data_IF_672205910385
#
_entry.id   IF_672205910385
#
_cell.length_a   1.000
_cell.length_b   1.000
_cell.length_c   1.000
_cell.angle_alpha   90.00
_cell.angle_beta   90.00
_cell.angle_gamma   90.00
#
_symmetry.space_group_name_H-M   'P 1'
#
loop_
_entity.id
_entity.type
_entity.pdbx_description
1 polymer ?
#
# COMPACT_ATOMS: atom_id res chain seq x y z
N UNK A 1 -2.45 34.89 -0.64
CA UNK A 1 -2.66 33.38 -0.70
C UNK A 1 -2.25 33.00 0.93
N UNK A 2 -2.76 33.57 2.05
CA UNK A 2 -1.65 33.61 3.31
C UNK A 2 -1.84 31.75 3.92
N UNK A 3 0.09 31.44 3.96
CA UNK A 3 -0.48 30.22 4.10
C UNK A 3 -0.64 29.96 5.71
N UNK A 4 -1.73 29.05 5.93
CA UNK A 4 -2.62 28.44 7.48
C UNK A 4 -1.64 28.71 8.49
N UNK A 5 -1.61 29.74 9.11
CA UNK A 5 -0.60 29.90 10.48
C UNK A 5 -0.38 28.50 11.18
N UNK A 6 0.75 27.94 11.30
CA UNK A 6 0.84 27.21 12.53
C UNK A 6 0.32 27.17 13.74
N UNK A 7 -0.52 26.11 14.07
CA UNK A 7 -1.01 26.60 15.42
C UNK A 7 -0.62 26.08 16.42
N UNK A 8 0.57 26.72 17.27
CA UNK A 8 1.54 26.68 17.80
C UNK A 8 0.51 26.56 19.45
N UNK A 9 -0.58 26.73 19.39
CA UNK A 9 -1.20 26.21 20.98
C UNK A 9 -0.45 24.67 21.88
N UNK A 10 0.04 25.72 23.33
CA UNK A 10 0.92 24.17 24.31
C UNK A 10 -0.22 24.07 24.92
N UNK A 11 -1.45 24.06 25.13
CA UNK A 11 -2.38 23.29 25.52
C UNK A 11 -3.29 22.15 24.43
N UNK A 12 -2.72 21.91 23.27
CA UNK A 12 -3.28 21.02 22.40
C UNK A 12 -2.72 19.61 22.97
N UNK A 13 -3.87 18.62 23.43
CA UNK A 13 -3.32 17.28 23.20
C UNK A 13 -3.01 16.45 22.52
N UNK A 14 -2.04 16.01 22.46
CA UNK A 14 -1.49 14.89 21.37
C UNK A 14 -1.05 13.89 21.68
N UNK A 15 -1.53 12.58 20.84
CA UNK A 15 -1.15 11.36 21.28
C UNK A 15 0.31 10.98 21.78
N UNK A 16 0.11 10.28 22.43
CA UNK A 16 1.54 9.68 23.27
C UNK A 16 1.97 8.86 22.31
N UNK A 17 1.56 8.61 21.23
CA UNK A 17 2.15 7.18 20.28
C UNK A 17 2.44 7.38 19.38
N UNK A 18 1.81 8.64 18.81
CA UNK A 18 1.90 9.09 16.81
C UNK A 18 1.92 10.96 17.30
N UNK A 19 1.39 11.32 16.51
CA UNK A 19 2.21 12.87 16.01
C UNK A 19 0.66 13.48 15.79
N UNK A 20 -0.83 12.28 16.09
CA UNK A 20 -1.92 13.06 15.90
C UNK A 20 -2.65 14.25 17.29
N UNK A 21 -3.30 14.62 16.83
CA UNK A 21 -3.50 15.62 18.38
C UNK A 21 -5.30 15.92 18.04
N UNK A 22 -5.59 16.92 19.17
CA UNK A 22 -7.07 16.88 18.77
C UNK A 22 -7.62 17.71 17.84
N UNK A 23 -7.25 17.95 17.07
CA UNK A 23 -7.63 18.78 15.51
C UNK A 23 -8.02 17.37 14.46
N UNK A 24 -7.54 16.39 14.91
CA UNK A 24 -8.20 15.22 13.72
C UNK A 24 -9.35 14.84 14.05
N UNK A 25 -9.92 14.47 13.25
CA UNK A 25 -12.01 14.42 12.99
C UNK A 25 -11.90 12.79 14.20
N UNK A 26 -12.68 12.97 14.80
CA UNK A 26 -13.49 11.82 15.61
C UNK A 26 -12.27 11.28 15.98
N UNK A 27 -10.97 11.70 16.59
CA UNK A 27 -10.09 11.68 17.47
C UNK A 27 -10.71 11.27 18.94
N UNK A 28 -10.18 10.18 19.25
CA UNK A 28 -10.12 10.29 21.18
C UNK A 28 -9.26 9.56 21.95
N UNK A 29 -8.98 9.82 22.96
CA UNK A 29 -7.87 8.90 24.07
C UNK A 29 -8.17 8.00 25.01
N UNK A 30 -7.29 7.40 25.26
CA UNK A 30 -7.66 7.06 26.39
C UNK A 30 -7.03 6.97 27.64
N UNK A 31 -6.88 6.75 28.68
CA UNK A 31 -6.47 7.14 29.92
C UNK A 31 -4.76 7.77 30.37
N UNK A 32 -4.06 7.40 29.30
CA UNK A 32 -2.44 6.98 28.91
C UNK A 32 -2.35 7.99 27.57
N UNK A 33 -3.34 8.60 27.22
CA UNK A 33 -3.03 9.62 25.99
C UNK A 33 -2.92 9.06 24.91
N UNK A 34 -3.22 7.84 24.50
CA UNK A 34 -3.17 6.79 23.73
C UNK A 34 -4.35 7.50 22.53
N UNK A 35 -4.53 7.67 21.17
CA UNK A 35 -5.36 7.84 20.19
C UNK A 35 -6.17 6.29 19.75
N UNK A 36 -7.22 6.62 19.43
CA UNK A 36 -8.09 5.60 18.83
C UNK A 36 -7.64 4.88 17.94
N UNK A 37 -6.69 5.83 16.78
CA UNK A 37 -6.31 5.13 15.46
C UNK A 37 -4.81 4.13 15.88
N UNK A 38 -4.25 4.83 16.89
CA UNK A 38 -3.59 3.65 17.66
C UNK A 38 -3.90 2.29 18.18
N UNK A 39 -4.87 2.54 18.73
CA UNK A 39 -5.44 1.17 19.04
C UNK A 39 -6.23 0.42 18.26
N UNK A 40 -6.78 0.93 17.03
CA UNK A 40 -7.01 0.11 15.73
C UNK A 40 -6.21 -0.14 15.41
N UNK A 41 -5.39 0.62 15.14
CA UNK A 41 -3.16 -0.37 14.62
C UNK A 41 -3.04 -1.62 15.17
N UNK A 42 -3.31 -1.20 16.53
CA UNK A 42 -3.10 -2.13 17.28
C UNK A 42 -4.34 -3.82 16.94
N UNK A 43 -5.00 -3.07 17.15
CA UNK A 43 -6.10 -4.77 16.65
C UNK A 43 -5.57 -5.14 15.66
N UNK A 44 -5.41 -4.38 14.89
CA UNK A 44 -5.22 -4.70 12.80
C UNK A 44 -3.29 -6.11 13.36
N UNK A 45 -2.72 -5.55 13.74
CA UNK A 45 -1.41 -6.16 14.25
C UNK A 45 -1.89 -7.55 14.96
N UNK A 46 -2.91 -7.29 15.86
CA UNK A 46 -3.33 -8.57 16.92
C UNK A 46 -3.78 -9.50 15.54
N UNK A 47 -4.60 -9.03 15.13
CA UNK A 47 -5.55 -9.84 14.03
C UNK A 47 -4.70 -10.50 13.08
N UNK A 48 -4.12 -9.98 12.22
CA UNK A 48 -2.92 -10.11 11.20
C UNK A 48 -1.67 -10.88 11.43
N UNK A 49 -1.34 -10.83 13.32
CA UNK A 49 -0.14 -11.35 13.10
C UNK A 49 0.88 -10.91 12.64
N UNK A 50 0.96 -9.08 12.57
CA UNK A 50 2.12 -8.64 11.51
C UNK A 50 3.41 -8.43 12.80
N UNK A 51 4.21 -9.13 11.80
CA UNK A 51 5.72 -8.96 12.02
C UNK A 51 5.79 -10.58 13.52
N UNK A 52 5.05 -11.50 13.39
CA UNK A 52 5.21 -12.42 14.48
C UNK A 52 5.17 -13.53 13.50
N UNK A 53 5.59 -14.76 14.03
CA UNK A 53 5.67 -16.17 13.10
C UNK A 53 4.50 -16.32 12.80
N UNK A 54 3.46 -16.45 13.45
CA UNK A 54 2.19 -16.90 13.01
C UNK A 54 1.45 -16.00 12.00
N UNK A 55 1.76 -14.44 11.97
CA UNK A 55 1.74 -13.79 10.41
C UNK A 55 1.95 -13.87 9.31
N UNK A 56 3.77 -14.47 9.83
CA UNK A 56 4.50 -14.49 9.12
C UNK A 56 4.02 -16.17 7.63
N UNK A 57 3.84 -17.26 8.83
CA UNK A 57 3.43 -18.45 8.53
C UNK A 57 1.65 -18.71 7.58
N UNK A 58 0.87 -17.61 8.03
CA UNK A 58 -0.41 -17.13 7.52
C UNK A 58 -0.13 -16.74 6.42
N UNK A 59 0.71 -15.98 6.28
CA UNK A 59 1.15 -15.65 4.82
C UNK A 59 1.81 -16.26 3.73
N UNK A 60 3.00 -17.17 4.05
CA UNK A 60 3.31 -18.33 3.05
C UNK A 60 2.02 -19.25 2.73
N UNK A 61 1.19 -19.39 3.75
CA UNK A 61 -0.15 -20.32 3.58
C UNK A 61 -0.93 -20.01 2.59
N UNK A 62 -0.87 -18.25 2.46
CA UNK A 62 -1.98 -17.45 1.56
C UNK A 62 -0.81 -17.85 -0.29
N UNK A 63 0.61 -17.51 0.21
CA UNK A 63 1.18 -17.49 -1.17
C UNK A 63 0.85 -18.79 -2.08
N UNK A 64 1.03 -19.94 -1.11
CA UNK A 64 1.26 -21.14 -1.66
C UNK A 64 -0.47 -21.71 -2.39
N UNK A 65 -1.07 -21.52 -1.31
CA UNK A 65 -2.28 -21.21 -2.34
C UNK A 65 -2.50 -20.69 -3.41
N UNK A 66 -2.27 -19.30 -3.93
CA UNK A 66 -2.26 -18.85 -5.05
C UNK A 66 -1.39 -19.09 -6.20
N UNK A 67 0.12 -19.73 -5.89
CA UNK A 67 0.85 -19.97 -6.45
C UNK A 67 0.11 -21.54 -7.06
N UNK A 68 -0.65 -22.37 -6.27
CA UNK A 68 -1.33 -23.66 -6.50
C UNK A 68 -2.60 -23.10 -7.42
N UNK A 69 -3.21 -21.94 -7.02
CA UNK A 69 -4.54 -21.61 -8.28
C UNK A 69 -4.29 -21.44 -9.35
N UNK A 70 -2.76 -20.73 -9.37
CA UNK A 70 -1.69 -20.16 -10.52
C UNK A 70 -1.69 -21.48 -11.48
N UNK A 71 -1.37 -22.12 -11.01
CA UNK A 71 -0.53 -23.39 -11.39
C UNK A 71 -1.12 -23.68 -13.31
N UNK A 72 -0.08 -23.96 -14.17
CA UNK A 72 -1.03 -23.89 -15.52
C UNK A 72 -1.35 -22.83 -16.09
N UNK A 73 -1.52 -21.43 -15.59
CA UNK A 73 -1.78 -20.33 -15.88
C UNK A 73 -1.06 -19.17 -15.88
N UNK A 74 -1.01 -18.25 -17.19
CA UNK A 74 -0.13 -17.11 -17.59
C UNK A 74 0.22 -16.26 -16.22
N UNK A 75 -0.57 -16.45 -15.39
CA UNK A 75 -0.35 -15.36 -14.08
C UNK A 75 -1.39 -16.22 -13.00
N UNK A 76 -0.49 -16.03 -11.82
CA UNK A 76 -0.87 -15.98 -10.56
C UNK A 76 -1.56 -15.29 -9.75
N UNK A 77 -1.68 -13.80 -9.65
CA UNK A 77 -1.98 -12.72 -9.23
C UNK A 77 -3.15 -11.18 -10.44
N UNK A 78 -3.29 -10.55 -9.75
CA UNK A 78 -3.19 -9.23 -10.17
C UNK A 78 -3.05 -8.15 -9.35
N UNK A 79 -2.29 -7.39 -9.43
CA UNK A 79 -1.49 -6.28 -8.91
C UNK A 79 -2.13 -4.84 -9.61
N UNK A 80 -3.11 -4.43 -8.78
CA UNK A 80 -2.95 -2.68 -9.09
C UNK A 80 -2.04 -1.28 -8.67
N UNK A 81 -1.72 -1.06 -10.33
CA UNK A 81 -0.45 -0.25 -10.21
C UNK A 81 -0.68 1.23 -10.33
N UNK A 82 -0.47 2.19 -9.45
CA UNK A 82 -0.77 3.63 -9.53
C UNK A 82 0.59 4.63 -9.64
N UNK A 83 1.63 3.64 -10.08
CA UNK A 83 2.81 4.82 -10.59
C UNK A 83 3.26 5.15 -8.63
N UNK A 84 2.71 5.02 -7.86
CA UNK A 84 3.08 5.75 -6.04
C UNK A 84 4.71 4.19 -5.91
N UNK A 85 4.97 4.46 -4.87
CA UNK A 85 5.95 3.83 -4.26
C UNK A 85 5.32 2.46 -3.82
N UNK A 86 4.08 2.35 -2.70
CA UNK A 86 4.11 1.52 -2.43
C UNK A 86 3.38 -0.03 -3.21
N UNK A 87 2.80 0.52 -4.55
CA UNK A 87 2.16 -0.13 -5.74
C UNK A 87 3.31 -0.73 -6.68
N UNK A 88 4.69 -0.38 -6.68
CA UNK A 88 5.21 -0.38 -7.35
C UNK A 88 6.75 -1.42 -6.34
N UNK A 89 6.59 -1.26 -5.44
CA UNK A 89 7.01 -2.61 -4.13
C UNK A 89 6.35 -3.62 -3.95
N UNK A 90 5.04 -3.40 -4.26
CA UNK A 90 4.35 -4.40 -4.46
C UNK A 90 4.19 -5.44 -5.46
N UNK A 91 4.50 -4.89 -6.67
CA UNK A 91 5.24 -5.95 -7.78
C UNK A 91 6.08 -6.62 -7.86
N UNK A 92 7.47 -5.69 -7.26
CA UNK A 92 8.50 -5.82 -6.82
C UNK A 92 8.75 -7.21 -6.18
N UNK A 93 8.03 -7.28 -4.74
CA UNK A 93 7.82 -8.42 -4.07
C UNK A 93 7.17 -9.55 -4.28
N UNK A 94 6.51 -9.40 -5.21
CA UNK A 94 5.48 -10.46 -6.00
C UNK A 94 5.77 -11.59 -6.86
N UNK A 95 6.95 -10.44 -7.64
CA UNK A 95 8.01 -11.24 -8.95
C UNK A 95 9.42 -11.77 -8.26
N UNK A 96 9.91 -10.73 -7.75
CA UNK A 96 11.50 -11.42 -6.95
C UNK A 96 11.32 -11.81 -6.27
N UNK A 97 11.13 -11.68 -4.94
CA UNK A 97 10.80 -12.16 -3.64
C UNK A 97 9.72 -13.50 -3.06
N UNK A 98 8.73 -13.35 -3.78
CA UNK A 98 7.82 -14.29 -3.88
C UNK A 98 7.85 -15.15 -4.71
N UNK A 99 7.79 -14.88 -5.70
CA UNK A 99 8.05 -15.94 -7.12
C UNK A 99 6.78 -16.03 -7.95
N UNK A 100 6.23 -14.87 -7.82
CA UNK A 100 4.67 -14.78 -8.50
C UNK A 100 4.95 -14.39 -9.67
N UNK A 101 3.81 -14.70 -10.47
CA UNK A 101 3.70 -14.36 -11.82
C UNK A 101 2.68 -13.15 -11.73
N UNK A 102 2.65 -11.85 -11.58
CA UNK A 102 1.14 -11.13 -11.36
C UNK A 102 1.31 -10.34 -12.73
N UNK A 103 -0.19 -10.42 -13.05
CA UNK A 103 -0.38 -9.53 -14.07
C UNK A 103 -0.66 -7.69 -13.79
N UNK A 104 0.29 -6.82 -13.64
CA UNK A 104 -0.21 -5.79 -13.50
C UNK A 104 -0.97 -5.04 -14.46
N UNK A 105 -1.68 -3.98 -13.33
CA UNK A 105 -3.34 -3.20 -14.25
C UNK A 105 -3.16 -2.13 -13.69
N UNK A 106 -3.45 -1.65 -14.62
CA UNK A 106 -3.31 0.52 -14.22
C UNK A 106 -4.29 0.94 -14.75
N UNK A 107 -5.31 1.48 -13.81
CA UNK A 107 -6.42 2.30 -14.34
C UNK A 107 -6.28 3.73 -14.69
N UNK A 108 -6.47 3.93 -15.94
CA UNK A 108 -6.15 5.05 -16.13
C UNK A 108 -7.11 6.28 -16.59
N UNK A 109 -7.13 6.96 -14.97
CA UNK A 109 -8.50 7.92 -14.86
C UNK A 109 -8.60 9.43 -15.19
N UNK A 110 -7.29 9.66 -16.07
CA UNK A 110 -6.68 10.95 -16.29
C UNK A 110 -5.85 11.95 -15.17
N UNK A 111 -6.02 11.28 -14.39
CA UNK A 111 -5.23 12.49 -13.47
C UNK A 111 -4.06 11.88 -12.49
N UNK A 112 -3.13 10.87 -13.69
CA UNK A 112 -2.06 10.42 -13.59
C UNK A 112 -1.20 11.95 -13.52
N UNK A 113 -0.42 12.00 -12.40
CA UNK A 113 0.96 13.25 -12.92
C UNK A 113 1.83 12.18 -13.76
N UNK A 114 2.63 13.39 -14.73
CA UNK A 114 3.64 12.45 -15.60
C UNK A 114 4.74 11.40 -14.74
N UNK A 115 5.15 12.17 -13.57
CA UNK A 115 6.24 11.11 -12.65
C UNK A 115 5.20 9.68 -12.35
N UNK A 116 4.00 9.35 -12.32
CA UNK A 116 3.07 8.57 -12.40
C UNK A 116 3.19 7.42 -13.29
N UNK A 117 2.67 7.96 -14.28
CA UNK A 117 2.93 7.69 -15.63
C UNK A 117 4.53 7.07 -15.79
N UNK A 118 5.35 7.64 -15.78
CA UNK A 118 6.69 7.40 -16.10
C UNK A 118 7.03 5.71 -15.38
N UNK A 119 6.47 6.18 -13.89
CA UNK A 119 7.15 5.36 -12.89
C UNK A 119 6.47 3.66 -13.48
N UNK A 120 4.92 3.68 -13.67
CA UNK A 120 3.84 2.69 -14.17
C UNK A 120 4.79 2.10 -15.51
N UNK A 121 5.29 2.98 -16.40
CA UNK A 121 6.15 2.50 -17.54
C UNK A 121 7.40 1.29 -17.12
N UNK A 122 8.36 2.14 -16.17
CA UNK A 122 9.32 1.58 -15.49
C UNK A 122 8.81 0.32 -14.42
N UNK A 123 7.89 0.68 -13.80
CA UNK A 123 8.04 -0.85 -12.91
C UNK A 123 7.54 -2.22 -14.50
N UNK A 124 6.42 -1.71 -15.47
CA UNK A 124 5.82 -2.78 -16.19
C UNK A 124 7.10 -3.29 -17.01
N UNK A 125 7.87 -2.89 -17.71
CA UNK A 125 9.43 -3.19 -18.20
C UNK A 125 9.54 -4.09 -18.49
N UNK A 126 10.08 -4.77 -16.78
CA UNK A 126 10.52 -5.95 -16.42
C UNK A 126 9.46 -7.07 -16.73
N UNK A 127 8.72 -6.74 -16.35
CA UNK A 127 7.36 -7.71 -16.61
C UNK A 127 6.99 -8.30 -17.90
N UNK A 128 7.37 -9.25 -18.23
CA UNK A 128 7.08 -10.02 -19.80
C UNK A 128 6.13 -10.12 -20.78
N UNK A 129 5.30 -9.34 -20.14
CA UNK A 129 4.06 -9.50 -20.21
C UNK A 129 2.93 -8.45 -19.95
N UNK A 130 3.46 -7.12 -20.80
CA UNK A 130 2.22 -5.97 -20.74
C UNK A 130 0.90 -6.19 -21.35
N UNK A 131 -0.09 -6.40 -20.81
CA UNK A 131 -1.10 -6.19 -21.13
C UNK A 131 -1.73 -4.88 -21.35
N UNK A 132 -1.49 -4.43 -21.63
CA UNK A 132 -2.15 -2.56 -22.05
C UNK A 132 -2.94 -2.63 -22.72
N UNK A 133 -4.28 -2.86 -22.30
CA UNK A 133 -5.43 -2.12 -23.37
C UNK A 133 -5.17 -0.51 -23.48
N UNK A 134 -4.63 0.20 -24.29
CA UNK A 134 -3.87 1.16 -24.32
C UNK A 134 -2.52 1.54 -24.74
N UNK A 135 -1.89 1.35 -25.25
CA UNK A 135 -0.79 2.00 -25.37
C UNK A 135 -1.25 3.54 -24.95
N UNK A 136 -0.18 4.21 -24.00
CA UNK A 136 0.09 5.60 -24.05
C UNK A 136 0.98 6.06 -25.44
N UNK A 137 0.33 6.78 -26.34
CA UNK A 137 1.78 7.24 -27.02
C UNK A 137 2.51 8.24 -26.64
N UNK A 138 3.63 8.06 -25.99
CA UNK A 138 5.01 8.62 -25.50
C UNK A 138 5.42 8.99 -26.39
N UNK A 139 5.12 10.03 -27.25
CA UNK A 139 5.33 11.60 -28.13
C UNK A 139 5.81 12.86 -27.64
#
# INVERSE_FOLDING_TARGET
MTRPGFDLNPNRQVCTRCIYDDRVSAISFNQDGVCNYCEQLDGLVDQYGTGRPEGEAEFERILNEIKTAGKGKKYDCIIGVSGGTDSSYMVHQAKYEWGLRPLAVHYDNTWNSAIATQNIARVLLPLDDFAAKGQPDFT
#
